data_IF_617766430058
#
_entry.id   IF_617766430058
#
_cell.length_a   1.000
_cell.length_b   1.000
_cell.length_c   1.000
_cell.angle_alpha   90.00
_cell.angle_beta   90.00
_cell.angle_gamma   90.00
#
_symmetry.space_group_name_H-M   'P 1'
#
loop_
_entity.id
_entity.type
_entity.pdbx_description
1 polymer ?
#
# COMPACT_ATOMS: atom_id res chain seq x y z
N UNK A 1 -16.07 -6.93 -6.94
CA UNK A 1 -15.05 -7.67 -7.35
C UNK A 1 -15.90 -8.96 -7.66
N UNK A 2 -15.39 -9.52 -8.86
CA UNK A 2 -15.92 -10.85 -9.67
C UNK A 2 -16.51 -12.02 -8.37
N UNK A 3 -17.95 -12.59 -8.49
CA UNK A 3 -17.86 -13.69 -8.20
C UNK A 3 -16.97 -15.17 -8.28
N UNK A 4 -17.15 -16.43 -7.58
CA UNK A 4 -16.25 -17.40 -7.89
C UNK A 4 -16.78 -17.83 -9.65
N UNK A 5 -18.07 -18.34 -10.09
CA UNK A 5 -18.51 -18.52 -11.19
C UNK A 5 -17.80 -17.48 -12.22
N UNK A 6 -18.16 -16.14 -12.04
CA UNK A 6 -17.47 -15.04 -13.25
C UNK A 6 -15.96 -15.43 -13.33
N UNK A 7 -14.99 -15.88 -12.28
CA UNK A 7 -14.11 -15.74 -12.07
C UNK A 7 -13.69 -17.31 -13.29
N UNK A 8 -14.54 -17.93 -12.86
CA UNK A 8 -14.35 -19.28 -14.03
C UNK A 8 -14.35 -19.08 -15.18
N UNK A 9 -15.06 -18.14 -15.69
CA UNK A 9 -15.83 -17.58 -17.19
C UNK A 9 -15.01 -16.61 -17.85
N UNK A 10 -13.66 -16.05 -16.99
CA UNK A 10 -12.53 -15.57 -18.00
C UNK A 10 -11.65 -16.41 -18.52
N UNK A 11 -11.08 -15.79 -19.39
CA UNK A 11 -10.07 -15.99 -20.55
C UNK A 11 -8.85 -16.44 -18.96
N UNK A 12 -8.33 -17.87 -18.84
CA UNK A 12 -6.98 -17.76 -18.83
C UNK A 12 -6.26 -16.55 -18.54
N UNK A 13 -5.63 -16.68 -19.23
CA UNK A 13 -4.05 -15.50 -19.63
C UNK A 13 -5.01 -13.99 -18.68
N UNK A 14 -6.20 -13.68 -18.87
CA UNK A 14 -6.63 -12.39 -17.83
C UNK A 14 -6.27 -12.61 -16.46
N UNK A 15 -6.93 -13.99 -16.01
CA UNK A 15 -6.21 -14.47 -14.47
C UNK A 15 -4.59 -14.61 -14.16
N UNK A 16 -4.31 -14.78 -14.81
CA UNK A 16 -2.70 -14.80 -15.24
C UNK A 16 -2.20 -13.52 -15.24
N UNK A 17 -2.48 -12.60 -15.77
CA UNK A 17 -2.11 -11.28 -15.91
C UNK A 17 -2.90 -10.83 -14.73
N UNK A 18 -4.35 -10.56 -13.95
CA UNK A 18 -4.37 -10.05 -12.50
C UNK A 18 -3.44 -11.12 -11.89
N UNK A 19 -3.13 -12.26 -11.51
CA UNK A 19 -1.62 -12.53 -10.40
C UNK A 19 -0.37 -11.90 -10.48
N UNK A 20 0.07 -11.67 -11.72
CA UNK A 20 1.26 -10.62 -12.65
C UNK A 20 1.27 -9.52 -11.39
N UNK A 21 -0.04 -8.96 -12.04
CA UNK A 21 -0.27 -7.17 -11.36
C UNK A 21 -0.45 -7.84 -9.78
N UNK A 22 -1.06 -8.51 -9.36
CA UNK A 22 -1.00 -8.69 -7.53
C UNK A 22 0.02 -8.98 -7.27
N UNK A 23 1.10 -10.00 -7.52
CA UNK A 23 2.30 -9.48 -7.39
C UNK A 23 3.61 -8.79 -6.87
N UNK A 24 3.23 -7.83 -8.27
CA UNK A 24 4.03 -6.64 -8.69
C UNK A 24 3.22 -5.92 -7.69
N UNK A 25 2.37 -5.62 -7.28
CA UNK A 25 1.66 -4.71 -6.62
C UNK A 25 2.23 -4.92 -5.55
N UNK A 26 1.73 -6.18 -4.75
CA UNK A 26 2.43 -6.56 -3.74
C UNK A 26 3.87 -6.28 -3.37
N UNK A 27 4.98 -6.32 -4.22
CA UNK A 27 6.30 -6.05 -4.53
C UNK A 27 6.51 -5.04 -3.86
N UNK A 28 6.14 -3.98 -4.74
CA UNK A 28 6.11 -2.30 -4.59
C UNK A 28 5.45 -2.52 -2.79
N UNK A 29 4.24 -3.15 -2.82
CA UNK A 29 3.89 -2.66 -1.21
C UNK A 29 4.67 -2.57 -0.29
N UNK A 30 5.40 -4.10 -0.41
CA UNK A 30 6.96 -4.56 0.56
C UNK A 30 8.08 -3.70 0.64
N UNK A 31 8.45 -3.34 -0.73
CA UNK A 31 10.17 -2.48 -0.82
C UNK A 31 9.34 -0.69 -0.04
N UNK A 32 7.95 -0.28 0.11
CA UNK A 32 7.53 0.96 0.52
C UNK A 32 7.51 0.66 1.51
N UNK A 33 7.02 -0.45 2.56
CA UNK A 33 7.17 -0.52 3.70
C UNK A 33 8.83 -0.96 4.65
N UNK A 34 9.52 -1.87 3.75
CA UNK A 34 10.70 -1.59 3.56
C UNK A 34 11.89 -0.53 3.87
N UNK A 35 11.24 0.56 3.22
CA UNK A 35 11.84 2.08 2.92
C UNK A 35 11.76 2.90 4.26
N UNK A 36 10.02 2.68 4.61
CA UNK A 36 9.34 3.32 5.66
C UNK A 36 10.18 2.98 7.31
N UNK A 37 10.65 1.28 7.07
CA UNK A 37 11.19 0.94 8.42
C UNK A 37 12.25 1.38 8.44
N UNK A 38 13.15 1.16 7.26
CA UNK A 38 15.09 1.98 7.22
C UNK A 38 14.61 3.32 7.63
N UNK A 39 14.01 4.31 7.50
CA UNK A 39 13.42 5.84 7.79
C UNK A 39 13.36 5.67 9.31
N UNK A 40 12.56 4.94 9.59
CA UNK A 40 11.70 4.97 11.39
C UNK A 40 13.56 4.63 12.22
N UNK A 41 13.77 3.28 11.69
CA UNK A 41 15.07 3.05 12.39
C UNK A 41 16.18 4.22 12.73
N UNK A 42 16.08 4.53 11.34
CA UNK A 42 17.47 6.07 11.16
C UNK A 42 16.78 6.83 12.14
N UNK A 43 15.68 7.26 12.33
CA UNK A 43 14.96 8.32 13.04
C UNK A 43 15.57 7.43 14.63
N UNK A 44 14.72 6.50 14.59
CA UNK A 44 14.38 6.07 16.04
C UNK A 44 16.28 6.11 16.73
N UNK A 45 17.49 6.02 16.13
CA UNK A 45 18.53 6.02 16.04
C UNK A 45 18.86 7.37 16.74
N UNK A 46 18.42 8.39 16.35
CA UNK A 46 18.86 10.01 16.38
C UNK A 46 20.14 9.96 15.70
N UNK A 47 19.86 9.39 14.36
CA UNK A 47 21.63 9.68 13.90
C UNK A 47 21.39 11.42 12.99
N UNK A 48 22.12 12.37 12.60
CA UNK A 48 21.86 12.81 11.96
C UNK A 48 20.54 13.36 10.73
N UNK A 49 19.89 14.08 10.72
CA UNK A 49 18.98 14.01 9.35
C UNK A 49 19.57 14.20 8.20
N UNK A 50 20.68 14.79 7.66
CA UNK A 50 21.61 14.65 6.22
C UNK A 50 22.26 13.44 6.18
N UNK A 51 22.25 12.45 6.87
CA UNK A 51 22.44 11.10 6.42
C UNK A 51 21.66 10.34 5.86
N UNK A 52 20.19 10.51 5.74
CA UNK A 52 19.42 9.86 5.20
C UNK A 52 18.55 10.84 3.84
N UNK A 53 19.18 10.01 2.55
CA UNK A 53 18.71 10.34 1.39
C UNK A 53 17.56 9.59 0.60
N UNK A 54 16.98 8.49 1.55
CA UNK A 54 16.14 7.71 0.76
C UNK A 54 14.30 8.09 0.87
N UNK A 55 14.54 8.76 0.14
CA UNK A 55 12.58 9.48 0.00
C UNK A 55 12.64 8.45 -1.22
N UNK A 56 11.16 7.26 -1.46
CA UNK A 56 11.00 6.65 -2.20
C UNK A 56 10.09 7.10 -3.26
N UNK A 57 10.55 7.90 -4.40
CA UNK A 57 10.17 8.42 -5.79
C UNK A 57 8.48 7.74 -6.40
N UNK A 58 8.47 6.60 -5.45
CA UNK A 58 7.43 6.35 -6.06
C UNK A 58 6.10 5.43 -5.23
N UNK A 59 5.84 6.25 -4.57
CA UNK A 59 5.03 5.86 -3.31
C UNK A 59 3.64 5.49 -3.44
N UNK A 60 3.10 5.52 -4.35
CA UNK A 60 1.93 5.64 -4.66
C UNK A 60 0.80 4.13 -5.17
N UNK A 61 1.85 3.55 -5.99
CA UNK A 61 1.49 2.62 -6.77
C UNK A 61 1.10 0.99 -6.44
N UNK A 62 1.75 0.49 -5.43
CA UNK A 62 1.92 -0.55 -4.66
C UNK A 62 0.30 -1.04 -4.41
N UNK A 63 -0.46 -0.61 -3.63
CA UNK A 63 -1.48 -0.48 -2.73
C UNK A 63 -2.94 -0.31 -4.14
N UNK A 64 -2.80 0.93 -4.96
CA UNK A 64 -3.60 0.67 -6.19
C UNK A 64 -3.58 -0.65 -6.84
N UNK A 65 -2.79 -1.00 -7.66
CA UNK A 65 -2.07 -1.93 -8.06
C UNK A 65 -3.01 -3.47 -7.48
N UNK A 66 -2.79 -3.93 -5.95
CA UNK A 66 -3.17 -4.59 -5.62
C UNK A 66 -4.50 -4.46 -5.65
N UNK A 67 -5.16 -3.29 -5.38
CA UNK A 67 -6.38 -2.62 -5.13
C UNK A 67 -7.24 -3.68 -6.17
N UNK A 68 -6.76 -3.02 -7.48
CA UNK A 68 -7.28 -3.06 -8.62
C UNK A 68 -7.30 -4.52 -9.19
N UNK A 69 -6.07 -5.35 -8.69
CA UNK A 69 -6.26 -7.00 -9.27
C UNK A 69 -7.32 -7.65 -8.21
N UNK A 70 -7.14 -7.30 -7.05
CA UNK A 70 -8.70 -8.01 -6.25
C UNK A 70 -9.97 -7.95 -6.52
N UNK A 71 -10.11 -6.86 -7.76
CA UNK A 71 -11.76 -6.39 -8.28
C UNK A 71 -11.84 -8.06 -8.87
N UNK A 72 -10.54 -8.80 -9.63
CA UNK A 72 -10.50 -9.75 -10.07
C UNK A 72 -10.57 -11.13 -9.19
N UNK A 73 -9.33 -11.24 -8.68
CA UNK A 73 -8.92 -12.13 -7.73
C UNK A 73 -10.00 -12.00 -6.21
N UNK A 74 -10.34 -10.94 -6.01
CA UNK A 74 -11.17 -11.29 -4.66
C UNK A 74 -12.09 -11.95 -4.25
N UNK A 75 -12.77 -12.92 -4.95
CA UNK A 75 -13.79 -14.27 -5.18
C UNK A 75 -12.48 -14.98 -3.92
N UNK A 76 -11.42 -15.36 -4.16
CA UNK A 76 -10.48 -15.90 -3.59
C UNK A 76 -10.16 -15.36 -2.08
N UNK A 77 -10.59 -16.33 -0.91
CA UNK A 77 -10.26 -15.37 0.41
C UNK A 77 -8.75 -15.21 0.61
N UNK A 78 -7.45 -16.19 0.71
CA UNK A 78 -7.02 -15.79 0.60
C UNK A 78 -5.72 -14.28 -0.04
N UNK A 79 -6.19 -14.25 -1.59
CA UNK A 79 -5.95 -13.31 -2.07
C UNK A 79 -6.50 -12.03 -1.68
N UNK A 80 -7.79 -12.12 -1.28
CA UNK A 80 -8.21 -11.32 -0.19
C UNK A 80 -7.63 -10.64 0.85
N UNK A 81 -7.08 -11.72 2.06
CA UNK A 81 -6.79 -11.32 3.31
C UNK A 81 -4.94 -10.57 2.78
N UNK A 82 -4.52 -11.36 1.85
CA UNK A 82 -2.91 -11.05 1.69
C UNK A 82 -3.17 -9.88 1.05
N UNK A 83 -3.91 -8.88 0.24
CA UNK A 83 -4.39 -8.22 -0.38
C UNK A 83 -4.67 -6.71 0.60
N UNK A 84 -5.74 -7.41 1.63
CA UNK A 84 -5.58 -5.92 2.67
C UNK A 84 -4.18 -5.94 3.03
N UNK A 85 -3.67 -6.90 3.46
CA UNK A 85 -2.13 -7.02 4.22
C UNK A 85 -1.75 -6.29 3.29
N UNK A 86 -1.40 -5.93 2.28
CA UNK A 86 -0.20 -5.66 1.40
C UNK A 86 -0.46 -4.04 1.13
N UNK A 87 -2.00 -3.88 1.06
CA UNK A 87 -2.27 -2.56 1.13
C UNK A 87 -2.27 -1.65 2.38
N UNK A 88 -2.56 -1.90 3.30
CA UNK A 88 -2.31 -1.95 4.79
C UNK A 88 -0.92 -1.25 5.10
N UNK A 89 0.05 -2.34 4.84
CA UNK A 89 1.08 -2.22 5.00
C UNK A 89 2.08 -1.12 3.97
N UNK A 90 1.54 -0.90 2.73
CA UNK A 90 2.07 0.36 1.81
C UNK A 90 2.36 2.16 2.52
N UNK A 91 3.23 1.57 3.27
CA UNK A 91 3.54 3.13 3.66
C UNK A 91 3.80 4.59 3.07
N UNK A 92 4.01 3.74 1.38
CA UNK A 92 3.70 4.64 0.53
C UNK A 92 2.16 5.52 -0.01
N UNK A 93 1.45 4.47 0.34
CA UNK A 93 -0.18 4.25 -0.13
C UNK A 93 -0.55 5.71 -0.25
N UNK A 94 -1.42 5.98 -1.12
CA UNK A 94 -2.34 7.73 -0.60
C UNK A 94 -3.21 7.61 1.02
N UNK A 95 -3.82 6.18 0.96
CA UNK A 95 -4.50 6.15 2.11
C UNK A 95 -3.66 6.62 3.65
N UNK A 96 -2.33 7.09 3.19
CA UNK A 96 -1.35 7.54 4.84
C UNK A 96 -1.22 9.01 4.30
N UNK A 97 -1.29 9.55 2.96
CA UNK A 97 -0.94 10.65 2.72
C UNK A 97 -2.37 11.60 3.17
N UNK A 98 -3.45 10.70 3.10
CA UNK A 98 -4.94 11.64 3.67
C UNK A 98 -5.05 11.40 5.01
N UNK A 99 -4.46 10.30 5.66
CA UNK A 99 -4.17 10.04 7.16
C UNK A 99 -3.23 11.06 7.58
N UNK A 100 -2.26 10.97 7.15
CA UNK A 100 -1.39 12.51 7.57
C UNK A 100 -1.72 14.04 7.36
N UNK A 101 -2.59 14.37 6.38
CA UNK A 101 -2.72 15.35 6.37
C UNK A 101 -4.03 15.53 7.36
N UNK A 102 -4.93 14.76 7.43
CA UNK A 102 -6.24 14.77 8.48
C UNK A 102 -5.65 15.05 10.15
N UNK A 103 -4.65 14.24 10.35
CA UNK A 103 -4.16 14.32 11.39
C UNK A 103 -3.27 16.02 11.62
N UNK A 104 -2.62 16.30 11.08
CA UNK A 104 -2.12 18.00 11.24
C UNK A 104 -3.31 18.87 11.27
N UNK A 105 -4.58 18.64 10.25
CA UNK A 105 -5.20 19.19 10.49
C UNK A 105 -6.56 19.55 12.16
N UNK A 106 -6.70 18.21 12.77
CA UNK A 106 -7.22 17.91 13.61
C UNK A 106 -6.16 19.15 14.56
N UNK A 107 -4.20 18.52 14.65
CA UNK A 107 -3.52 18.94 15.60
C UNK A 107 -3.67 20.64 15.77
N UNK A 108 -3.77 21.42 14.27
CA UNK A 108 -3.99 22.45 14.08
C UNK A 108 -5.33 23.48 14.98
N UNK A 109 -6.22 22.69 14.36
CA UNK A 109 -7.71 22.61 15.55
C UNK A 109 -7.67 23.18 16.63
N UNK A 110 -6.69 21.79 17.54
CA UNK A 110 -6.75 21.62 18.73
C UNK A 110 -6.05 22.78 19.32
N UNK A 111 -4.83 22.94 19.08
CA UNK A 111 -4.07 24.55 19.16
C UNK A 111 -4.82 25.56 19.10
N UNK A 112 -6.03 25.98 18.39
CA UNK A 112 -6.46 27.06 18.15
C UNK A 112 -7.98 26.95 19.51
N UNK A 113 -7.62 25.99 20.12
CA UNK A 113 -9.28 26.09 21.07
C UNK A 113 -8.45 25.79 22.19
N UNK A 114 -7.28 25.80 22.38
CA UNK A 114 -6.52 25.76 23.74
C UNK A 114 -5.57 27.29 23.93
#
# INVERSE_FOLDING_TARGET
MLTSSELDSLPPGLVWLAWGGFVLGGYLCVLNFRIFLAWLMHRLRKDPEDSYRHVSAIPILGSLIVALMLRTLGSIPEAMVIGIVLIVIDMGGIHWGIAGIGVHLLHQLLKKLR
#
